data_IF_751512057139
#
_entry.id   IF_751512057139
#
_cell.length_a   1.000
_cell.length_b   1.000
_cell.length_c   1.000
_cell.angle_alpha   90.00
_cell.angle_beta   90.00
_cell.angle_gamma   90.00
#
_symmetry.space_group_name_H-M   'P 1'
#
loop_
_entity.id
_entity.type
_entity.pdbx_description
1 polymer ?
#
# COMPACT_ATOMS: atom_id res chain seq x y z
N UNK A 1 8.01 3.20 43.98
CA UNK A 1 7.62 4.02 43.01
C UNK A 1 7.83 3.29 41.83
N UNK A 2 6.14 2.84 40.97
CA UNK A 2 6.89 2.94 39.46
C UNK A 2 7.11 3.81 38.79
N UNK A 3 8.04 3.60 37.82
CA UNK A 3 8.07 4.80 36.58
C UNK A 3 7.15 4.84 35.87
N UNK A 4 6.89 5.86 35.39
CA UNK A 4 5.35 6.24 34.71
C UNK A 4 5.37 5.52 33.40
N UNK A 5 4.67 4.69 33.30
CA UNK A 5 3.83 3.89 31.83
C UNK A 5 3.94 4.80 30.98
N UNK A 6 5.36 5.36 29.80
CA UNK A 6 4.62 6.21 28.62
C UNK A 6 3.35 6.04 28.02
N UNK A 7 2.95 6.97 27.83
CA UNK A 7 1.46 6.94 27.38
C UNK A 7 1.99 6.74 26.11
N UNK A 8 1.22 5.85 25.11
CA UNK A 8 1.54 4.96 24.09
C UNK A 8 0.67 6.21 23.25
N UNK A 9 0.52 6.97 22.68
CA UNK A 9 -0.50 7.53 21.60
C UNK A 9 -0.69 6.53 20.40
N UNK A 10 -1.86 6.53 19.76
CA UNK A 10 -2.67 5.86 18.95
C UNK A 10 -1.70 6.11 17.50
N UNK A 11 -1.40 5.60 16.93
CA UNK A 11 -0.47 6.45 15.27
C UNK A 11 -1.91 7.19 14.45
N UNK A 12 -2.18 7.96 14.53
CA UNK A 12 -3.35 8.36 13.46
C UNK A 12 -3.34 7.87 12.37
N UNK A 13 -4.63 7.71 11.30
CA UNK A 13 -5.12 7.25 10.19
C UNK A 13 -3.83 8.26 9.23
N UNK A 14 -3.86 7.89 8.30
CA UNK A 14 -3.19 8.03 7.28
C UNK A 14 -3.75 8.87 6.30
N UNK A 15 -3.53 9.97 5.55
CA UNK A 15 -4.47 10.78 4.81
C UNK A 15 -5.28 10.18 3.64
N UNK A 16 -6.96 10.80 4.15
CA UNK A 16 -7.45 9.97 3.15
C UNK A 16 -8.27 8.67 3.94
N UNK A 17 -7.62 8.21 5.14
CA UNK A 17 -8.48 6.90 6.01
C UNK A 17 -9.26 7.63 6.86
N UNK A 18 -8.90 8.35 7.46
CA UNK A 18 -9.45 8.97 8.75
C UNK A 18 -10.97 9.72 8.20
N UNK A 19 -11.77 10.46 9.11
CA UNK A 19 -12.82 11.20 8.79
C UNK A 19 -12.13 12.62 7.85
N UNK A 20 -12.92 13.38 6.79
CA UNK A 20 -12.81 14.10 6.25
C UNK A 20 -12.52 15.27 6.80
N UNK A 21 -11.57 16.03 7.18
CA UNK A 21 -11.71 17.59 7.57
C UNK A 21 -12.46 18.07 6.34
N UNK A 22 -12.97 18.98 7.05
CA UNK A 22 -13.37 20.35 6.50
C UNK A 22 -11.85 21.20 5.81
N UNK A 23 -11.62 21.38 4.35
CA UNK A 23 -10.48 21.50 3.66
C UNK A 23 -11.53 22.76 3.07
N UNK A 24 -10.52 24.18 3.21
CA UNK A 24 -10.79 25.36 2.52
C UNK A 24 -10.37 25.15 1.22
N UNK A 25 -10.73 24.58 -0.02
CA UNK A 25 -10.28 24.20 -1.40
C UNK A 25 -11.39 23.63 -2.03
N UNK A 26 -11.50 24.83 -3.13
CA UNK A 26 -12.42 24.86 -4.30
C UNK A 26 -12.37 23.72 -5.55
N UNK A 27 -13.33 22.94 -5.36
CA UNK A 27 -13.26 21.70 -6.54
C UNK A 27 -14.08 22.43 -7.91
N UNK A 28 -14.62 23.52 -7.58
CA UNK A 28 -15.59 23.91 -8.62
C UNK A 28 -14.88 24.14 -9.99
N UNK A 29 -13.69 24.66 -10.24
CA UNK A 29 -12.72 24.69 -11.44
C UNK A 29 -12.40 23.58 -12.04
N UNK A 30 -11.76 22.79 -11.32
CA UNK A 30 -11.25 21.16 -11.55
C UNK A 30 -12.42 20.60 -12.35
N UNK A 31 -13.54 20.48 -11.52
CA UNK A 31 -14.55 19.77 -12.03
C UNK A 31 -14.88 20.40 -12.96
N UNK A 32 -15.22 21.69 -13.68
CA UNK A 32 -15.23 22.05 -14.89
C UNK A 32 -14.31 21.68 -16.11
N UNK A 33 -13.41 21.92 -15.54
CA UNK A 33 -12.21 21.25 -16.51
C UNK A 33 -12.59 19.99 -16.89
N UNK A 34 -12.64 19.18 -15.44
CA UNK A 34 -12.78 17.81 -16.50
C UNK A 34 -13.92 17.36 -17.23
N UNK A 35 -15.06 18.17 -16.49
CA UNK A 35 -16.43 18.04 -17.60
C UNK A 35 -16.45 18.51 -18.81
N UNK A 36 -15.34 19.46 -19.14
CA UNK A 36 -14.74 19.98 -20.50
C UNK A 36 -13.62 18.85 -20.68
N UNK A 37 -13.08 18.46 -20.54
CA UNK A 37 -12.28 17.26 -21.14
C UNK A 37 -13.49 16.26 -21.62
N UNK A 38 -14.30 15.75 -21.00
CA UNK A 38 -15.08 14.56 -21.58
C UNK A 38 -16.36 14.64 -22.29
N UNK A 39 -16.47 16.11 -22.50
CA UNK A 39 -17.79 16.58 -23.45
C UNK A 39 -17.33 17.01 -24.72
N UNK A 40 -18.36 15.91 -25.76
CA UNK A 40 -18.28 16.38 -26.73
C UNK A 40 -17.62 15.38 -27.81
N UNK A 41 -16.93 15.49 -29.27
CA UNK A 41 -15.90 14.41 -29.50
C UNK A 41 -14.80 14.58 -29.07
N UNK A 42 -14.29 13.31 -29.41
CA UNK A 42 -12.76 12.62 -28.59
C UNK A 42 -12.39 13.19 -26.75
N UNK A 43 -11.88 12.71 -26.54
CA UNK A 43 -11.38 13.16 -24.97
C UNK A 43 -9.78 13.99 -24.37
N UNK A 44 -10.24 15.07 -23.89
CA UNK A 44 -8.68 15.76 -23.73
C UNK A 44 -7.77 15.24 -22.36
N UNK A 45 -7.75 14.02 -22.61
CA UNK A 45 -6.37 13.43 -21.61
C UNK A 45 -5.76 13.98 -20.73
N UNK A 46 -4.78 15.18 -21.75
CA UNK A 46 -3.64 15.95 -20.93
C UNK A 46 -4.45 16.77 -19.78
N UNK A 47 -5.58 17.40 -19.83
CA UNK A 47 -6.19 17.87 -18.86
C UNK A 47 -6.85 16.97 -17.73
N UNK A 48 -7.15 15.41 -18.28
CA UNK A 48 -7.48 14.28 -17.12
C UNK A 48 -6.01 14.35 -16.19
N UNK A 49 -5.37 13.98 -16.98
CA UNK A 49 -4.01 14.00 -16.12
C UNK A 49 -3.15 15.17 -15.22
N UNK A 50 -3.19 16.11 -15.93
CA UNK A 50 -3.36 17.18 -15.09
C UNK A 50 -4.36 17.79 -13.51
N UNK A 51 -5.16 17.55 -14.25
CA UNK A 51 -6.38 18.05 -13.09
C UNK A 51 -5.95 16.64 -12.01
N UNK A 52 -6.10 15.49 -12.22
CA UNK A 52 -6.22 14.51 -10.95
C UNK A 52 -4.73 14.01 -10.70
N UNK A 53 -3.64 13.91 -10.98
CA UNK A 53 -2.03 13.68 -10.88
C UNK A 53 -1.69 14.84 -9.96
N UNK A 54 -2.39 15.45 -9.65
CA UNK A 54 -1.69 17.11 -8.54
C UNK A 54 -1.98 17.24 -7.52
N UNK A 55 -4.09 16.42 -6.80
CA UNK A 55 -4.06 16.48 -6.23
C UNK A 55 -3.89 15.06 -4.71
N UNK A 56 -4.21 15.73 -3.52
CA UNK A 56 -4.24 14.82 -2.64
C UNK A 56 -5.41 13.84 -2.23
N UNK A 57 -5.35 13.75 -1.23
CA UNK A 57 -6.48 12.51 -0.86
C UNK A 57 -7.81 13.23 -0.37
N UNK A 58 -7.74 14.47 0.22
CA UNK A 58 -8.56 15.40 0.34
C UNK A 58 -9.40 16.17 -0.44
N UNK A 59 -8.86 16.50 -1.07
CA UNK A 59 -8.65 17.33 -2.79
C UNK A 59 -9.17 15.97 -3.55
N UNK A 60 -8.98 15.50 -4.09
CA UNK A 60 -9.75 14.13 -4.50
C UNK A 60 -11.06 13.87 -4.12
N UNK A 61 -11.44 13.74 -2.93
CA UNK A 61 -13.19 13.63 -2.29
C UNK A 61 -14.04 14.79 -2.65
N UNK A 62 -13.19 15.93 -2.16
CA UNK A 62 -14.02 17.47 -2.92
C UNK A 62 -14.25 17.28 -4.10
N UNK A 63 -13.04 17.20 -4.54
CA UNK A 63 -13.47 16.95 -6.79
C UNK A 63 -14.28 16.25 -7.25
N UNK A 64 -14.88 15.00 -6.68
CA UNK A 64 -15.42 14.37 -6.76
C UNK A 64 -17.09 14.35 -6.53
N UNK A 65 -17.04 15.01 -5.06
CA UNK A 65 -18.33 15.77 -4.67
C UNK A 65 -18.73 16.59 -5.48
N UNK A 66 -17.96 17.92 -5.88
CA UNK A 66 -18.33 18.79 -6.30
C UNK A 66 -18.48 18.49 -7.66
N UNK A 67 -17.99 17.51 -8.23
CA UNK A 67 -18.39 16.90 -9.57
C UNK A 67 -19.74 16.70 -9.65
N UNK A 68 -20.39 15.42 -8.68
CA UNK A 68 -21.02 14.76 -8.72
C UNK A 68 -22.47 16.01 -8.82
N UNK A 69 -22.33 16.94 -7.54
CA UNK A 69 -23.44 17.78 -7.37
C UNK A 69 -23.74 18.74 -8.08
N UNK A 70 -22.50 19.28 -9.16
CA UNK A 70 -22.96 20.26 -9.97
C UNK A 70 -23.51 19.56 -11.26
N UNK A 71 -22.79 18.67 -11.53
CA UNK A 71 -23.33 17.77 -13.21
C UNK A 71 -24.43 16.54 -12.68
N UNK A 72 -24.99 16.52 -11.37
CA UNK A 72 -25.78 15.38 -11.29
C UNK A 72 -25.40 14.10 -11.78
N UNK A 73 -23.86 13.99 -12.18
CA UNK A 73 -23.22 12.61 -12.48
C UNK A 73 -21.81 11.95 -11.99
N UNK A 74 -21.74 10.84 -11.76
CA UNK A 74 -20.94 10.24 -11.25
C UNK A 74 -19.31 10.32 -12.24
N UNK A 75 -18.16 11.06 -11.45
CA UNK A 75 -17.17 11.12 -12.28
C UNK A 75 -16.37 9.72 -12.97
N UNK A 76 -16.55 8.54 -11.96
CA UNK A 76 -15.73 7.40 -12.25
C UNK A 76 -16.38 7.04 -13.37
N UNK A 77 -17.78 6.82 -13.74
CA UNK A 77 -18.88 6.65 -14.68
C UNK A 77 -18.34 7.17 -16.60
N UNK A 78 -18.12 8.72 -15.85
CA UNK A 78 -18.05 9.45 -16.67
C UNK A 78 -16.22 9.28 -17.48
N UNK A 79 -15.64 8.86 -16.92
CA UNK A 79 -14.20 8.54 -16.99
C UNK A 79 -14.36 6.96 -17.66
N UNK A 80 -14.94 6.28 -17.31
CA UNK A 80 -15.43 4.62 -17.95
C UNK A 80 -16.01 4.55 -19.23
N UNK A 81 -16.34 5.98 -19.72
CA UNK A 81 -17.02 6.31 -21.12
C UNK A 81 -16.25 6.70 -21.79
N UNK A 82 -15.62 6.90 -21.47
CA UNK A 82 -14.49 8.22 -22.39
C UNK A 82 -13.21 7.71 -22.44
N UNK A 83 -12.54 6.86 -21.62
CA UNK A 83 -11.16 6.34 -22.08
C UNK A 83 -11.16 5.14 -21.67
N UNK A 84 -9.97 4.09 -21.64
CA UNK A 84 -10.20 2.38 -21.48
C UNK A 84 -8.71 2.17 -21.09
N UNK A 85 -8.79 0.88 -20.62
CA UNK A 85 -7.24 0.78 -20.57
C UNK A 85 -6.74 0.66 -19.27
N UNK A 86 -5.45 0.73 -19.47
CA UNK A 86 -4.80 1.23 -18.05
C UNK A 86 -4.53 2.53 -17.77
N UNK A 87 -4.77 3.25 -18.05
CA UNK A 87 -5.07 4.42 -18.55
C UNK A 87 -6.45 4.66 -17.56
N UNK A 88 -7.38 4.23 -17.96
CA UNK A 88 -8.90 4.39 -17.44
C UNK A 88 -8.73 3.77 -15.92
N UNK A 89 -8.09 2.62 -15.63
CA UNK A 89 -7.69 1.91 -14.39
C UNK A 89 -6.94 3.20 -13.34
N UNK A 90 -6.02 3.96 -13.87
CA UNK A 90 -5.41 4.59 -12.92
C UNK A 90 -6.18 6.00 -12.58
N UNK A 91 -6.77 6.52 -13.80
CA UNK A 91 -7.54 7.54 -13.30
C UNK A 91 -8.57 6.94 -12.37
N UNK A 92 -9.00 6.10 -12.19
CA UNK A 92 -10.60 5.58 -11.50
C UNK A 92 -9.58 5.21 -9.77
N UNK A 93 -8.09 4.69 -10.16
CA UNK A 93 -8.00 4.94 -9.00
C UNK A 93 -7.76 5.73 -7.91
N UNK A 94 -7.11 7.26 -9.17
CA UNK A 94 -6.72 8.21 -8.14
C UNK A 94 -8.31 8.49 -7.85
N UNK A 95 -9.53 8.72 -8.35
CA UNK A 95 -10.81 9.34 -8.35
C UNK A 95 -11.38 8.68 -7.26
N UNK A 96 -11.26 7.15 -6.82
CA UNK A 96 -11.97 6.67 -5.53
C UNK A 96 -11.09 7.17 -4.35
N UNK A 97 -10.13 7.74 -4.74
CA UNK A 97 -9.01 8.02 -3.28
C UNK A 97 -8.47 6.59 -2.47
N UNK A 98 -7.81 6.93 -1.72
CA UNK A 98 -6.42 5.67 -1.33
C UNK A 98 -7.51 4.65 -0.61
N UNK A 99 -8.28 5.02 0.12
CA UNK A 99 -9.33 3.91 1.53
C UNK A 99 -10.23 3.06 0.59
N UNK A 100 -10.80 4.05 -0.22
CA UNK A 100 -12.11 3.64 -1.55
C UNK A 100 -11.21 2.79 -2.58
N UNK A 101 -10.25 2.83 -2.98
CA UNK A 101 -9.31 2.10 -3.95
C UNK A 101 -8.60 0.91 -3.14
N UNK A 102 -8.20 0.89 -1.95
CA UNK A 102 -7.50 -0.26 -1.11
C UNK A 102 -9.00 -1.29 -1.25
N UNK A 103 -10.05 -0.66 -0.71
CA UNK A 103 -11.47 -1.67 -0.75
C UNK A 103 -12.15 -2.29 -1.56
N UNK A 104 -12.00 -1.40 -2.99
CA UNK A 104 -11.83 -1.83 -4.46
C UNK A 104 -11.15 -2.99 -4.52
N UNK A 105 -9.41 -3.06 -4.51
CA UNK A 105 -8.75 -4.24 -4.81
C UNK A 105 -8.61 -4.97 -4.05
N UNK A 106 -9.25 -4.98 -2.57
CA UNK A 106 -9.49 -6.04 -2.12
C UNK A 106 -10.53 -7.08 -2.40
N UNK A 107 -11.54 -6.20 -2.52
CA UNK A 107 -12.91 -7.07 -3.56
C UNK A 107 -12.29 -7.74 -4.72
N UNK A 108 -11.74 -7.25 -5.55
CA UNK A 108 -11.28 -7.46 -6.86
C UNK A 108 -10.36 -8.64 -6.66
N UNK A 109 -9.55 -8.73 -5.66
CA UNK A 109 -8.40 -9.61 -5.43
C UNK A 109 -9.24 -11.28 -5.23
N UNK A 110 -10.53 -11.03 -4.30
CA UNK A 110 -10.93 -11.95 -3.66
C UNK A 110 -12.70 -12.23 -4.33
N UNK A 111 -13.05 -11.58 -5.61
CA UNK A 111 -14.27 -12.12 -6.04
C UNK A 111 -13.73 -12.89 -7.66
N UNK A 112 -12.80 -13.32 -7.87
CA UNK A 112 -12.25 -14.45 -8.74
C UNK A 112 -12.02 -15.79 -8.26
N UNK A 113 -12.05 -16.49 -9.59
CA UNK A 113 -11.25 -18.14 -9.25
C UNK A 113 -9.76 -17.73 -8.59
N UNK A 114 -9.14 -17.86 -7.91
CA UNK A 114 -7.96 -18.02 -7.22
C UNK A 114 -7.59 -16.55 -6.61
N UNK A 115 -7.07 -16.17 -6.11
CA UNK A 115 -6.69 -15.15 -4.50
C UNK A 115 -5.16 -14.35 -5.80
N UNK A 116 -5.47 -13.10 -6.37
CA UNK A 116 -4.37 -12.23 -6.11
C UNK A 116 -3.44 -11.69 -5.03
N UNK A 117 -2.84 -12.69 -4.73
CA UNK A 117 -1.91 -12.48 -3.56
C UNK A 117 -1.16 -11.48 -3.18
N UNK A 118 -0.48 -11.06 -4.23
CA UNK A 118 0.16 -9.57 -4.31
C UNK A 118 -0.56 -8.31 -4.33
N UNK A 119 -1.93 -8.52 -4.21
CA UNK A 119 -2.89 -7.14 -4.31
C UNK A 119 -3.11 -6.94 -2.37
N UNK A 120 -3.39 -8.32 -1.77
CA UNK A 120 -3.33 -8.80 -0.24
C UNK A 120 -2.46 -7.91 0.49
N UNK A 121 -0.92 -8.49 -0.23
CA UNK A 121 0.39 -7.96 0.62
C UNK A 121 -0.05 -6.57 0.70
N UNK A 122 0.28 -5.85 -1.01
CA UNK A 122 0.27 -4.44 -0.69
C UNK A 122 -1.17 -3.93 -0.23
N UNK A 123 -2.01 -4.32 0.14
CA UNK A 123 -3.18 -3.83 0.66
C UNK A 123 -3.17 -3.45 2.26
N UNK A 124 -2.61 -4.91 2.45
CA UNK A 124 -3.34 -5.16 4.04
C UNK A 124 -1.47 -4.98 4.98
N UNK A 125 -0.40 -5.32 4.31
CA UNK A 125 0.85 -5.38 4.92
C UNK A 125 1.46 -3.88 5.59
N UNK A 126 1.69 -4.07 6.82
CA UNK A 126 2.62 -2.40 7.11
C UNK A 126 1.48 -1.82 7.67
N UNK A 127 0.55 -1.64 7.63
CA UNK A 127 -0.45 -0.88 8.04
C UNK A 127 -0.65 -0.52 9.43
N UNK A 128 -1.03 0.57 9.83
CA UNK A 128 -1.16 1.35 11.09
C UNK A 128 -2.49 0.51 11.39
N UNK A 129 -3.10 0.53 13.02
CA UNK A 129 -4.15 0.00 13.36
C UNK A 129 -5.20 1.20 13.17
N UNK A 130 -5.09 2.22 12.97
CA UNK A 130 -6.04 3.30 12.28
C UNK A 130 -6.46 3.22 10.77
N UNK A 131 -5.53 2.61 10.37
CA UNK A 131 -5.87 2.56 8.48
C UNK A 131 -6.22 0.93 8.49
N UNK A 132 -5.67 0.37 8.87
CA UNK A 132 -6.52 -1.37 9.28
C UNK A 132 -7.60 -1.01 9.70
N UNK A 133 -8.58 -0.81 10.42
CA UNK A 133 -9.97 -0.32 10.92
C UNK A 133 -10.72 0.31 10.13
N UNK A 134 -10.06 0.98 9.70
CA UNK A 134 -10.75 2.41 8.50
C UNK A 134 -11.38 1.03 6.99
N UNK A 135 -9.87 0.38 6.61
CA UNK A 135 -10.10 -0.50 5.54
C UNK A 135 -11.44 -1.60 5.61
N UNK A 136 -11.08 -2.09 7.33
CA UNK A 136 -12.00 -3.41 7.40
C UNK A 136 -13.60 -2.81 7.26
N UNK A 137 -14.20 -1.43 8.36
CA UNK A 137 -15.08 -0.92 8.04
C UNK A 137 -15.81 -0.53 6.91
N UNK A 138 -14.78 0.14 5.65
CA UNK A 138 -15.32 0.65 4.76
C UNK A 138 -15.34 -0.67 3.75
N UNK A 139 -14.52 -1.51 4.16
CA UNK A 139 -15.14 -3.07 3.12
C UNK A 139 -16.32 -3.40 4.01
N UNK A 140 -16.66 -3.38 4.96
CA UNK A 140 -18.15 -4.02 5.18
C UNK A 140 -18.96 -3.20 4.77
N UNK A 141 -19.00 -1.86 4.95
CA UNK A 141 -20.22 -1.07 3.82
C UNK A 141 -20.41 -1.20 2.62
N UNK A 142 -19.10 -1.57 2.27
CA UNK A 142 -19.21 -1.36 0.98
C UNK A 142 -19.78 -2.88 -0.14
N UNK A 143 -19.12 -4.07 0.31
CA UNK A 143 -19.93 -5.30 0.21
C UNK A 143 -20.22 -6.18 1.02
N UNK A 144 -20.91 -5.88 2.21
CA UNK A 144 -21.95 -6.53 3.24
C UNK A 144 -21.26 -7.63 3.72
N UNK A 145 -19.83 -7.75 3.55
CA UNK A 145 -19.33 -8.87 4.15
C UNK A 145 -18.22 -8.55 5.65
N UNK A 146 -17.68 -9.24 6.02
CA UNK A 146 -16.74 -8.52 6.90
C UNK A 146 -15.23 -9.23 5.87
N UNK A 147 -13.96 -8.62 6.33
CA UNK A 147 -12.89 -8.82 5.43
C UNK A 147 -12.07 -10.44 5.94
N UNK A 148 -12.38 -10.22 7.38
CA UNK A 148 -12.06 -11.64 7.98
C UNK A 148 -12.80 -12.77 7.28
N UNK A 149 -13.65 -12.68 6.66
CA UNK A 149 -14.54 -13.75 6.11
C UNK A 149 -13.86 -14.11 4.97
N UNK A 150 -13.77 -13.17 4.25
CA UNK A 150 -13.42 -13.14 2.48
C UNK A 150 -12.03 -13.64 2.80
N UNK A 151 -11.27 -13.28 3.70
CA UNK A 151 -9.74 -13.55 3.68
C UNK A 151 -9.78 -15.53 4.24
N UNK A 152 -10.62 -15.76 4.88
CA UNK A 152 -10.53 -17.22 5.80
C UNK A 152 -11.44 -17.99 4.19
N UNK A 153 -11.92 -17.64 3.46
CA UNK A 153 -12.77 -17.90 1.84
C UNK A 153 -11.57 -18.05 0.59
N UNK A 154 -10.70 -17.05 0.59
CA UNK A 154 -9.61 -17.49 0.11
C UNK A 154 -8.18 -17.83 0.12
N UNK A 155 -7.94 -17.14 1.28
CA UNK A 155 -6.86 -17.97 1.44
C UNK A 155 -7.01 -19.27 2.61
N UNK A 156 -5.35 -20.17 2.75
CA UNK A 156 -5.88 -21.73 3.25
C UNK A 156 -4.37 -21.80 4.43
N UNK A 157 -4.73 -22.52 5.27
CA UNK A 157 -3.69 -23.00 6.73
C UNK A 157 -2.76 -20.93 7.21
N UNK A 158 -1.85 -21.75 7.23
CA UNK A 158 -0.78 -21.15 7.58
C UNK A 158 -0.66 -18.92 7.49
N UNK A 159 -1.43 -18.90 5.90
CA UNK A 159 -1.49 -17.72 5.12
C UNK A 159 -2.47 -17.09 5.38
N UNK A 160 -3.81 -17.77 5.57
CA UNK A 160 -4.93 -17.57 6.37
C UNK A 160 -4.52 -16.69 8.29
N UNK A 161 -4.21 -17.79 8.88
CA UNK A 161 -3.89 -17.37 9.89
C UNK A 161 -2.81 -15.98 10.29
N UNK A 162 -1.99 -16.30 9.00
CA UNK A 162 -1.30 -14.74 9.11
C UNK A 162 -2.02 -13.58 9.17
N UNK A 163 -2.59 -13.75 8.34
CA UNK A 163 -3.67 -12.31 7.51
C UNK A 163 -4.57 -12.37 8.74
N UNK A 164 -4.96 -13.18 9.38
CA UNK A 164 -5.56 -12.81 10.38
C UNK A 164 -5.29 -12.55 11.49
N UNK A 165 -3.99 -12.58 12.01
CA UNK A 165 -3.10 -11.72 12.64
C UNK A 165 -3.13 -10.07 12.17
N UNK A 166 -2.74 -9.81 11.19
CA UNK A 166 -2.70 -8.58 10.66
C UNK A 166 -3.91 -8.16 10.53
N UNK A 167 -5.09 -8.27 10.38
CA UNK A 167 -6.55 -7.75 10.19
C UNK A 167 -6.84 -7.56 11.63
N UNK A 168 -6.34 -8.40 12.64
CA UNK A 168 -6.71 -8.08 13.71
C UNK A 168 -6.46 -6.59 14.63
N UNK A 169 -5.49 -6.02 14.01
CA UNK A 169 -5.03 -4.69 14.08
C UNK A 169 -5.09 -4.17 15.38
N UNK A 170 -3.52 -5.25 16.14
CA UNK A 170 -3.65 -4.35 17.30
C UNK A 170 -2.18 -5.21 17.93
N UNK A 171 -1.27 -4.34 16.21
CA UNK A 171 0.50 -4.07 16.58
C UNK A 171 0.59 -2.95 17.12
N UNK A 172 1.95 -2.69 18.28
CA UNK A 172 2.27 -1.92 18.51
C UNK A 172 1.99 -0.72 17.59
N UNK A 173 2.15 1.11 18.23
CA UNK A 173 1.90 1.61 18.13
C UNK A 173 3.13 2.36 18.11
N UNK A 174 3.01 3.31 16.36
CA UNK A 174 4.69 3.92 16.25
C UNK A 174 4.91 4.80 17.51
N UNK A 175 4.40 5.22 18.19
CA UNK A 175 4.65 5.68 19.59
C UNK A 175 5.06 4.75 20.40
N UNK A 176 5.30 3.74 20.46
CA UNK A 176 5.68 2.44 21.64
C UNK A 176 7.21 2.61 21.34
N UNK A 177 7.78 2.56 22.62
CA UNK A 177 9.12 2.37 22.82
C UNK A 177 9.56 1.22 22.67
N UNK A 178 11.12 1.59 22.09
CA UNK A 178 11.68 -0.07 21.81
C UNK A 178 12.72 -0.24 22.63
N UNK A 179 12.42 -1.04 23.28
CA UNK A 179 12.75 -1.58 24.58
C UNK A 179 13.90 -2.87 24.23
N UNK A 180 15.15 -2.70 24.97
CA UNK A 180 16.35 -3.54 24.48
C UNK A 180 15.77 -5.20 24.79
N UNK A 181 15.44 -5.45 25.98
CA UNK A 181 15.07 -6.68 26.92
C UNK A 181 14.04 -7.51 25.82
N UNK A 182 13.21 -6.29 25.18
CA UNK A 182 11.98 -7.10 24.40
C UNK A 182 12.65 -7.45 23.43
N UNK A 183 13.55 -6.62 22.14
CA UNK A 183 14.14 -6.88 21.14
C UNK A 183 14.98 -7.71 21.51
N UNK A 184 15.92 -7.94 22.24
CA UNK A 184 16.80 -9.10 22.59
C UNK A 184 15.98 -10.33 22.51
N UNK A 185 14.55 -10.74 22.94
CA UNK A 185 14.11 -11.51 23.16
C UNK A 185 13.65 -12.24 22.38
N UNK A 186 12.75 -11.01 21.50
CA UNK A 186 12.06 -11.80 19.82
C UNK A 186 13.15 -11.70 18.79
N UNK A 187 14.74 -11.42 19.31
CA UNK A 187 15.59 -11.92 18.22
C UNK A 187 15.87 -13.11 18.67
N UNK A 188 16.35 -13.87 19.88
CA UNK A 188 16.02 -15.22 20.05
C UNK A 188 15.06 -15.72 20.19
N UNK A 189 13.69 -15.42 20.07
CA UNK A 189 12.61 -16.42 19.30
C UNK A 189 12.43 -16.78 18.02
N UNK A 190 12.84 -15.43 17.26
CA UNK A 190 12.98 -15.77 15.57
C UNK A 190 14.41 -16.69 15.97
N UNK A 191 14.94 -16.97 15.98
CA UNK A 191 16.87 -17.66 15.94
C UNK A 191 16.16 -19.14 16.40
N UNK A 192 15.29 -18.99 17.66
CA UNK A 192 14.83 -20.40 17.59
C UNK A 192 13.59 -21.34 16.76
N UNK A 193 12.88 -20.32 16.01
CA UNK A 193 12.14 -20.94 15.14
C UNK A 193 12.11 -21.00 14.36
N UNK A 194 13.34 -20.09 13.73
CA UNK A 194 14.06 -20.62 12.26
C UNK A 194 15.28 -21.19 12.58
N UNK A 195 16.11 -20.70 12.48
CA UNK A 195 17.35 -21.62 12.61
C UNK A 195 18.36 -22.13 13.54
N UNK A 196 17.57 -21.91 14.51
CA UNK A 196 17.72 -22.90 16.53
C UNK A 196 17.39 -24.49 16.37
N UNK A 197 16.90 -24.71 15.51
CA UNK A 197 16.09 -25.86 15.59
C UNK A 197 15.76 -26.75 13.93
N UNK A 198 15.32 -27.73 13.61
CA UNK A 198 14.85 -28.55 12.44
C UNK A 198 13.56 -28.45 12.47
N UNK A 199 13.52 -27.81 11.28
CA UNK A 199 12.37 -27.49 11.00
C UNK A 199 11.75 -25.73 11.41
N UNK A 200 10.82 -25.17 10.56
CA UNK A 200 10.70 -23.08 10.97
C UNK A 200 9.07 -23.44 11.91
N UNK A 201 9.30 -22.73 12.99
CA UNK A 201 7.98 -22.30 13.57
C UNK A 201 7.26 -21.10 13.02
N UNK A 202 6.68 -20.88 12.16
CA UNK A 202 6.24 -19.81 11.12
C UNK A 202 5.27 -19.12 11.62
N UNK A 203 4.41 -19.49 12.64
CA UNK A 203 3.30 -18.64 13.35
C UNK A 203 3.91 -17.69 14.73
N UNK A 204 5.19 -18.49 14.90
CA UNK A 204 5.92 -17.59 15.99
C UNK A 204 6.63 -16.51 15.12
N UNK A 205 7.17 -16.61 13.49
CA UNK A 205 7.61 -15.37 13.26
C UNK A 205 6.55 -14.68 12.35
N UNK A 206 5.26 -15.07 12.09
CA UNK A 206 4.09 -14.25 11.70
C UNK A 206 3.60 -13.41 12.57
N UNK A 207 3.47 -13.59 14.05
CA UNK A 207 3.16 -13.38 15.18
C UNK A 207 4.07 -12.22 15.58
N UNK A 208 5.28 -12.35 15.47
CA UNK A 208 6.39 -11.13 15.71
C UNK A 208 6.10 -10.21 15.06
N UNK A 209 6.31 -10.31 13.57
CA UNK A 209 6.52 -9.24 12.49
C UNK A 209 5.12 -8.78 12.39
N UNK A 210 3.99 -9.51 12.80
CA UNK A 210 2.37 -8.59 12.68
C UNK A 210 2.20 -7.98 13.85
N UNK A 211 3.17 -8.19 15.46
CA UNK A 211 2.66 -7.29 16.77
C UNK A 211 3.89 -6.31 16.84
N UNK A 212 4.60 -6.22 16.46
CA UNK A 212 5.94 -5.38 16.21
C UNK A 212 5.49 -3.77 15.51
N UNK A 213 6.00 -2.36 15.77
CA UNK A 213 5.73 -1.47 15.58
C UNK A 213 7.14 -1.42 14.30
N UNK A 214 7.25 -0.41 12.87
CA UNK A 214 8.31 -0.19 12.45
C UNK A 214 9.67 -0.02 13.53
N UNK A 215 9.65 0.75 13.73
CA UNK A 215 10.72 1.14 14.99
C UNK A 215 11.30 -0.09 15.58
N UNK A 216 10.59 -1.16 16.30
CA UNK A 216 10.64 -2.19 17.09
C UNK A 216 11.07 -3.65 15.80
N UNK A 217 10.84 -3.55 14.66
CA UNK A 217 10.94 -4.28 13.48
C UNK A 217 12.35 -3.96 12.93
N UNK A 218 12.62 -2.67 12.75
CA UNK A 218 13.97 -2.18 12.71
C UNK A 218 14.98 -2.71 13.75
N UNK A 219 14.72 -2.58 14.91
CA UNK A 219 15.77 -2.78 16.19
C UNK A 219 16.12 -4.19 15.87
N UNK A 220 15.08 -5.01 15.89
CA UNK A 220 14.66 -6.50 15.64
C UNK A 220 15.88 -6.96 14.49
N UNK A 221 15.64 -6.48 13.26
CA UNK A 221 16.59 -7.01 12.51
C UNK A 221 17.92 -6.75 12.60
N UNK A 222 18.14 -5.68 13.30
CA UNK A 222 19.36 -4.90 13.49
C UNK A 222 20.24 -5.85 14.14
N UNK A 223 19.91 -5.84 15.55
CA UNK A 223 19.69 -6.92 16.20
C UNK A 223 20.58 -8.37 16.03
N UNK A 224 19.21 -9.13 15.00
CA UNK A 224 19.62 -10.24 14.60
C UNK A 224 21.13 -10.03 13.90
N UNK A 225 21.37 -9.11 13.03
CA UNK A 225 22.25 -9.06 12.25
C UNK A 225 23.51 -9.22 12.83
N UNK A 226 23.42 -8.30 14.42
CA UNK A 226 24.79 -8.35 15.15
C UNK A 226 24.75 -9.21 15.99
N UNK A 227 23.36 -10.17 16.49
CA UNK A 227 23.76 -11.68 16.84
C UNK A 227 24.28 -12.34 16.04
N UNK A 228 24.30 -12.89 14.74
CA UNK A 228 24.13 -13.99 13.89
C UNK A 228 24.74 -13.93 12.76
N UNK A 229 25.17 -12.44 12.32
CA UNK A 229 25.89 -12.20 11.03
C UNK A 229 25.01 -12.41 10.23
N UNK A 230 24.03 -12.50 10.24
CA UNK A 230 22.94 -12.56 9.12
C UNK A 230 21.74 -11.95 8.82
N UNK A 231 21.66 -11.55 7.70
CA UNK A 231 19.95 -10.39 7.66
C UNK A 231 19.36 -11.51 7.32
N UNK A 232 17.98 -10.94 8.49
CA UNK A 232 16.47 -11.47 8.60
C UNK A 232 16.05 -11.57 7.63
N UNK A 233 15.90 -10.88 6.36
CA UNK A 233 15.79 -11.02 5.20
C UNK A 233 16.12 -12.23 4.26
N UNK A 234 18.06 -12.70 4.36
CA UNK A 234 17.94 -13.75 4.30
C UNK A 234 17.35 -15.20 4.79
N UNK A 235 17.15 -14.98 6.38
CA UNK A 235 16.72 -16.17 7.25
C UNK A 235 15.20 -16.35 6.38
N UNK A 236 14.24 -15.45 6.36
CA UNK A 236 12.97 -15.49 5.91
C UNK A 236 13.21 -16.53 4.14
N UNK A 237 13.98 -15.41 3.30
CA UNK A 237 14.17 -16.35 2.22
C UNK A 237 14.59 -18.09 2.19
N UNK A 238 14.98 -17.95 2.79
CA UNK A 238 15.90 -19.53 3.11
C UNK A 238 14.30 -20.51 4.02
N UNK A 239 13.89 -19.89 5.06
CA UNK A 239 13.06 -20.83 5.77
C UNK A 239 11.72 -20.74 5.42
N UNK A 240 11.20 -19.90 4.42
CA UNK A 240 9.74 -19.51 3.68
C UNK A 240 10.07 -19.75 2.52
N UNK A 241 8.86 -20.17 1.67
CA UNK A 241 8.78 -20.15 -0.27
C UNK A 241 7.01 -19.24 0.06
N UNK A 242 6.74 -19.87 -1.53
CA UNK A 242 5.68 -18.68 -2.13
C UNK A 242 5.40 -17.28 -1.74
N UNK A 243 4.04 -17.61 -1.36
CA UNK A 243 2.75 -16.26 -0.31
C UNK A 243 3.42 -16.00 0.46
N UNK A 244 3.92 -16.75 1.62
CA UNK A 244 4.03 -16.67 2.94
C UNK A 244 5.54 -15.71 3.03
N UNK A 245 6.24 -16.21 2.00
CA UNK A 245 7.67 -15.88 2.11
C UNK A 245 7.94 -14.06 1.63
N UNK A 246 6.71 -14.00 0.47
CA UNK A 246 6.45 -12.60 -0.05
C UNK A 246 5.69 -11.74 1.12
N UNK A 247 5.12 -12.42 1.63
CA UNK A 247 4.12 -11.26 2.62
C UNK A 247 5.32 -10.92 4.09
N UNK A 248 5.84 -12.05 4.60
CA UNK A 248 6.86 -11.87 5.73
C UNK A 248 7.91 -10.89 4.86
N UNK A 249 8.71 -10.98 3.88
CA UNK A 249 9.37 -9.64 3.50
C UNK A 249 9.18 -8.31 3.48
N UNK A 250 7.79 -8.18 2.77
CA UNK A 250 7.50 -7.00 2.77
C UNK A 250 7.49 -6.17 4.11
N UNK A 251 6.26 -7.04 5.05
CA UNK A 251 6.22 -6.70 6.44
C UNK A 251 7.67 -6.07 7.05
N UNK A 252 8.85 -7.23 7.18
CA UNK A 252 10.39 -7.16 7.39
C UNK A 252 10.38 -5.73 6.59
N UNK A 253 10.69 -5.69 5.44
CA UNK A 253 10.82 -3.92 4.72
C UNK A 253 10.16 -2.94 4.71
N UNK A 254 9.10 -3.23 5.23
CA UNK A 254 8.19 -1.91 5.91
C UNK A 254 8.62 -1.37 7.29
N UNK A 255 8.94 -2.00 8.22
CA UNK A 255 9.82 -2.04 9.18
C UNK A 255 11.62 -1.26 9.10
N UNK A 256 11.88 -1.97 8.16
CA UNK A 256 12.90 -1.52 8.27
C UNK A 256 13.68 -0.22 7.34
N UNK A 257 12.38 -0.42 5.95
CA UNK A 257 13.16 0.65 4.65
C UNK A 257 11.83 0.67 4.19
N UNK A 258 11.08 1.31 4.21
CA UNK A 258 9.46 1.57 3.41
C UNK A 258 9.99 1.83 2.33
N UNK A 259 10.74 2.92 1.82
CA UNK A 259 10.67 3.40 0.86
C UNK A 259 12.06 2.22 -0.06
N UNK A 260 12.81 1.57 0.22
CA UNK A 260 13.08 0.44 -0.71
C UNK A 260 12.14 -0.46 -0.66
N UNK A 261 11.26 -0.81 0.25
CA UNK A 261 10.17 -1.59 -0.26
C UNK A 261 9.61 -1.39 -1.55
N UNK A 262 9.01 -0.04 -1.19
CA UNK A 262 8.19 0.13 -2.35
C UNK A 262 9.01 0.09 -3.68
N UNK A 263 9.86 0.88 -3.94
CA UNK A 263 10.98 0.74 -4.71
C UNK A 263 10.97 -0.73 -5.33
N UNK A 264 11.53 -1.34 -4.74
CA UNK A 264 11.89 -3.54 -4.96
C UNK A 264 10.19 -3.55 -5.44
N UNK A 265 9.21 -3.23 -5.34
CA UNK A 265 8.04 -3.57 -5.48
C UNK A 265 7.44 -3.16 -6.61
N UNK A 266 7.99 -1.72 -7.70
CA UNK A 266 7.59 -1.05 -7.85
C UNK A 266 8.47 -2.28 -9.44
N UNK A 267 10.07 -2.37 -8.91
CA UNK A 267 10.65 -3.08 -9.89
C UNK A 267 10.04 -4.40 -10.20
N UNK A 268 9.66 -4.98 -9.09
CA UNK A 268 9.27 -6.28 -9.17
C UNK A 268 7.79 -6.25 -10.66
N UNK A 269 6.88 -5.27 -10.39
CA UNK A 269 5.72 -5.03 -11.42
C UNK A 269 6.20 -5.05 -12.99
N UNK A 270 7.66 -3.96 -13.02
CA UNK A 270 8.39 -4.12 -14.19
C UNK A 270 9.67 -4.89 -15.15
N UNK A 271 9.67 -6.00 -13.90
CA UNK A 271 11.10 -6.98 -14.08
C UNK A 271 10.02 -8.02 -15.23
N UNK A 272 10.98 -8.64 -15.76
CA UNK A 272 11.01 -9.74 -16.73
C UNK A 272 9.81 -9.82 -18.08
N UNK A 273 9.40 -11.02 -18.52
CA UNK A 273 9.26 -10.92 -19.79
C UNK A 273 7.38 -9.95 -19.69
N UNK A 274 7.29 -8.59 -19.64
CA UNK A 274 6.22 -7.70 -19.82
C UNK A 274 5.85 -6.97 -18.66
N UNK A 275 4.88 -6.46 -18.76
CA UNK A 275 4.36 -5.33 -17.16
C UNK A 275 3.55 -6.06 -16.88
N UNK A 276 3.79 -6.27 -15.42
CA UNK A 276 2.61 -6.54 -14.77
C UNK A 276 1.90 -5.16 -14.30
N UNK A 277 0.96 -4.65 -15.61
CA UNK A 277 0.64 -3.21 -15.56
C UNK A 277 -0.88 -3.08 -14.49
N UNK A 278 -1.20 -3.87 -14.21
CA UNK A 278 -2.15 -4.01 -12.66
C UNK A 278 -1.14 -3.60 -11.40
N UNK A 279 -0.20 -4.24 -11.53
CA UNK A 279 0.68 -3.89 -10.24
C UNK A 279 1.26 -2.75 -9.80
N UNK A 280 1.60 -2.56 -11.54
CA UNK A 280 2.38 -1.14 -11.63
C UNK A 280 1.35 0.15 -11.13
N UNK A 281 0.30 -0.05 -12.17
CA UNK A 281 -0.63 1.52 -11.91
C UNK A 281 -1.26 1.24 -10.40
N UNK A 282 -1.66 0.00 -9.64
CA UNK A 282 -1.68 0.83 -8.45
C UNK A 282 -0.80 0.90 -7.38
N UNK A 283 0.64 0.45 -7.70
CA UNK A 283 1.81 0.86 -6.88
C UNK A 283 2.26 2.46 -7.00
N UNK A 284 2.12 2.67 -8.56
CA UNK A 284 2.41 3.91 -8.36
C UNK A 284 1.23 4.95 -7.75
N UNK A 285 -0.09 4.30 -8.01
CA UNK A 285 -0.84 5.69 -7.49
C UNK A 285 -1.36 5.64 -6.10
N UNK A 286 -0.18 4.31 -5.58
CA UNK A 286 -0.63 3.91 -3.94
C UNK A 286 0.85 5.35 -3.39
N UNK A 287 2.35 5.27 -3.90
CA UNK A 287 2.95 5.92 -3.49
C UNK A 287 3.09 7.53 -3.84
N UNK A 288 1.63 7.97 -4.66
CA UNK A 288 1.92 9.27 -5.02
C UNK A 288 1.12 10.08 -4.11
N UNK A 289 -0.12 9.58 -3.14
CA UNK A 289 -0.41 10.15 -2.07
C UNK A 289 -0.14 10.67 -1.25
N UNK A 290 1.44 9.94 -0.99
CA UNK A 290 2.25 11.14 -0.25
C UNK A 290 3.66 11.74 -0.45
N UNK A 291 3.83 12.79 -1.04
CA UNK A 291 5.10 13.67 -1.95
C UNK A 291 6.28 13.30 -1.24
N UNK A 292 6.49 13.40 0.29
CA UNK A 292 7.67 13.10 0.84
C UNK A 292 7.93 11.64 0.73
N UNK A 293 6.91 10.69 0.40
CA UNK A 293 7.25 9.32 0.10
C UNK A 293 8.01 8.61 -0.71
N UNK A 294 6.66 9.47 -1.51
CA UNK A 294 7.25 9.50 -3.05
C UNK A 294 9.06 9.91 -3.52
N UNK A 295 9.40 10.82 -3.07
CA UNK A 295 10.63 11.16 -3.51
C UNK A 295 11.77 10.50 -2.46
N UNK A 296 11.25 10.19 -1.27
CA UNK A 296 12.20 9.19 -1.31
C UNK A 296 12.03 7.39 -1.90
N UNK A 297 11.14 6.99 -2.39
CA UNK A 297 11.41 5.82 -2.71
C UNK A 297 11.54 6.52 -4.30
N UNK A 298 11.76 7.25 -5.16
CA UNK A 298 12.71 8.00 -6.32
C UNK A 298 13.95 7.31 -6.22
N UNK A 299 14.31 8.29 -4.78
CA UNK A 299 15.84 7.92 -4.22
C UNK A 299 16.40 6.38 -3.91
N UNK A 300 15.46 5.61 -3.55
CA UNK A 300 15.78 4.78 -2.77
C UNK A 300 15.67 3.75 -4.31
N UNK A 301 14.94 4.13 -5.36
CA UNK A 301 14.92 3.13 -6.85
C UNK A 301 16.12 3.66 -7.88
N UNK A 302 16.60 4.99 -7.44
CA UNK A 302 18.06 5.25 -7.93
C UNK A 302 19.27 5.20 -7.52
N UNK A 303 19.12 5.02 -6.23
CA UNK A 303 20.04 4.19 -5.50
C UNK A 303 20.42 2.65 -6.19
N UNK A 304 19.53 1.86 -5.68
CA UNK A 304 19.30 0.31 -5.86
C UNK A 304 19.27 0.53 -7.23
N UNK A 305 18.78 0.37 -8.14
CA UNK A 305 18.90 0.51 -9.71
C UNK A 305 19.93 1.38 -10.70
N UNK A 306 20.57 2.26 -10.26
CA UNK A 306 21.18 3.03 -11.05
C UNK A 306 20.23 4.10 -12.17
N UNK A 307 18.97 3.93 -12.02
CA UNK A 307 17.79 4.61 -13.07
C UNK A 307 16.94 5.35 -12.38
N UNK A 308 16.59 6.59 -12.84
CA UNK A 308 15.30 6.77 -12.21
C UNK A 308 13.77 5.88 -12.47
N UNK A 309 13.40 6.28 -11.34
CA UNK A 309 12.18 5.59 -11.71
C UNK A 309 11.00 6.13 -13.29
N UNK A 310 11.15 7.11 -12.79
CA UNK A 310 10.29 7.48 -14.09
C UNK A 310 10.55 7.26 -15.73
N UNK A 311 12.12 7.19 -16.23
CA UNK A 311 12.82 6.39 -16.77
C UNK A 311 12.63 5.25 -16.96
N UNK A 312 12.33 4.10 -16.18
CA UNK A 312 12.18 2.76 -15.58
C UNK A 312 10.82 2.63 -16.37
N UNK A 313 9.77 3.62 -16.01
CA UNK A 313 7.96 3.60 -16.39
C UNK A 313 7.98 3.67 -17.97
N UNK A 314 8.62 4.77 -18.66
CA UNK A 314 8.54 5.02 -20.39
C UNK A 314 8.84 3.78 -20.51
N UNK A 315 9.97 3.22 -20.16
CA UNK A 315 10.76 1.81 -20.73
C UNK A 315 9.54 0.82 -21.14
N UNK A 316 8.53 0.70 -20.00
CA UNK A 316 7.78 -0.07 -20.17
C UNK A 316 6.53 0.09 -20.77
N UNK A 317 6.15 1.24 -20.32
CA UNK A 317 4.68 2.24 -21.18
C UNK A 317 4.73 2.91 -22.00
N UNK A 318 3.77 3.38 -22.72
CA UNK A 318 3.47 4.64 -23.66
C UNK A 318 2.07 4.92 -23.78
N UNK A 319 1.92 6.10 -24.26
CA UNK A 319 0.64 7.20 -24.48
C UNK A 319 0.55 7.56 -23.65
N UNK A 320 -0.86 7.97 -22.91
CA UNK A 320 -1.47 8.44 -22.03
C UNK A 320 -1.77 7.50 -20.13
N UNK A 321 -1.30 6.16 -20.85
CA UNK A 321 -1.12 5.32 -19.28
C UNK A 321 0.15 6.01 -19.16
N UNK A 322 1.33 6.15 -19.71
CA UNK A 322 2.46 6.47 -19.57
C UNK A 322 2.54 8.01 -18.96
N UNK A 323 1.95 8.62 -19.40
CA UNK A 323 1.80 10.26 -19.11
C UNK A 323 1.31 10.29 -17.86
N UNK A 324 0.13 9.67 -17.62
CA UNK A 324 -0.14 9.32 -16.23
C UNK A 324 0.34 8.90 -14.94
N UNK A 325 0.97 8.09 -15.78
CA UNK A 325 2.24 7.11 -13.92
C UNK A 325 3.02 8.48 -14.08
N UNK A 326 3.76 8.77 -15.45
CA UNK A 326 4.78 10.00 -14.95
C UNK A 326 4.64 10.87 -14.24
N UNK A 327 2.88 11.34 -14.75
CA UNK A 327 2.59 12.68 -13.64
C UNK A 327 2.30 12.54 -12.45
N UNK A 328 1.93 11.13 -11.59
CA UNK A 328 1.46 10.98 -10.60
C UNK A 328 2.82 10.66 -9.97
N UNK A 329 4.48 10.61 -10.61
CA UNK A 329 5.47 10.47 -9.79
C UNK A 329 6.30 12.25 -9.63
N UNK A 330 5.49 12.69 -9.99
CA UNK A 330 5.37 14.43 -10.28
C UNK A 330 6.06 14.85 -11.27
N UNK A 331 6.56 14.50 -12.48
CA UNK A 331 6.60 15.23 -13.30
C UNK A 331 5.82 15.28 -14.58
N UNK A 332 5.30 16.62 -14.71
CA UNK A 332 4.35 16.87 -15.39
C UNK A 332 4.58 18.32 -16.52
#
# INVERSE_FOLDING_TARGET
YGAPQAYVQPTPPSLGYGPAPNIQWDGTQDAEALRKAMKGFGTDEKTLIRVLATKDPLQVNVLRQSYNHRFGRDLIKDVKSEVSGWFETGLCAIIRGPLNQDVYLLYEAMSGPGTKENVLNDVLLGRSNADMRAIKETYHQTTHRTLEHDVKGDLSMKTERHFLMVLAANRAEESAPVIPQQVDHDVMELYKATEGKMGTDELLVCNILSQRSDAQIRAIAHTYRQKFTRDLETVIKKEFSGHMEQALLQQLRTGTDKAMRDALLLEDAMAGAGTKDHLLTNRVVRIHWDRNHLEQVKGAYHHRFKKSLTHRIKGETSGDYERLLVACCGEI
#
